data_IF_167746012400
#
_entry.id   IF_167746012400
#
_cell.length_a   1.000
_cell.length_b   1.000
_cell.length_c   1.000
_cell.angle_alpha   90.00
_cell.angle_beta   90.00
_cell.angle_gamma   90.00
#
_symmetry.space_group_name_H-M   'P 1'
#
loop_
_entity.id
_entity.type
_entity.pdbx_description
1 polymer ?
#
# COMPACT_ATOMS: atom_id res chain seq x y z
N UNK A 1 4.70 -0.03 -62.74
CA UNK A 1 5.41 0.86 -61.35
C UNK A 1 4.24 0.85 -60.21
N UNK A 2 4.68 -0.28 -59.47
CA UNK A 2 3.85 -0.27 -58.38
C UNK A 2 4.24 0.99 -56.76
N UNK A 3 2.64 1.12 -56.42
CA UNK A 3 2.86 2.12 -55.32
C UNK A 3 2.80 1.33 -54.33
N UNK A 4 3.75 1.14 -53.61
CA UNK A 4 3.82 0.69 -52.09
C UNK A 4 3.72 2.38 -51.24
N UNK A 5 2.10 1.38 -50.63
CA UNK A 5 1.83 2.44 -49.71
C UNK A 5 2.53 2.02 -48.40
N UNK A 6 3.24 2.68 -47.80
CA UNK A 6 3.91 2.74 -46.60
C UNK A 6 2.68 3.11 -45.35
N UNK A 7 2.24 1.87 -44.84
CA UNK A 7 1.63 1.66 -43.15
C UNK A 7 2.18 2.44 -42.31
N UNK A 8 2.65 3.51 -41.76
CA UNK A 8 3.14 3.70 -40.86
C UNK A 8 2.60 2.59 -39.64
N UNK A 9 3.07 1.68 -38.99
CA UNK A 9 2.64 1.36 -37.98
C UNK A 9 3.17 2.22 -36.94
N UNK A 10 2.68 2.76 -36.06
CA UNK A 10 2.73 4.08 -35.08
C UNK A 10 2.64 3.15 -33.96
N UNK A 11 3.33 2.20 -33.54
CA UNK A 11 3.42 1.74 -32.38
C UNK A 11 3.82 2.46 -31.29
N UNK A 12 3.04 3.54 -30.68
CA UNK A 12 3.28 4.06 -29.78
C UNK A 12 3.53 3.07 -28.00
N UNK A 13 4.83 2.81 -28.68
CA UNK A 13 5.64 2.37 -27.04
C UNK A 13 6.06 3.96 -26.28
N UNK A 14 4.92 3.95 -25.78
CA UNK A 14 5.27 5.07 -24.12
C UNK A 14 6.46 3.86 -23.42
N UNK A 15 6.95 4.39 -23.56
CA UNK A 15 8.27 4.50 -22.59
C UNK A 15 8.36 5.33 -21.76
N UNK A 16 7.15 5.32 -20.84
CA UNK A 16 6.61 5.72 -19.74
C UNK A 16 8.10 5.16 -18.73
N UNK A 17 8.97 6.08 -18.75
CA UNK A 17 9.91 6.08 -17.52
C UNK A 17 9.29 6.47 -16.46
N UNK A 18 8.76 5.64 -16.02
CA UNK A 18 8.27 6.03 -14.03
C UNK A 18 8.95 6.02 -13.59
N UNK A 19 9.75 6.94 -12.83
CA UNK A 19 10.69 7.39 -12.10
C UNK A 19 10.35 6.52 -10.50
N UNK A 20 10.85 5.72 -10.14
CA UNK A 20 10.72 4.85 -9.24
C UNK A 20 10.51 5.26 -7.59
N UNK A 21 9.27 5.08 -7.34
CA UNK A 21 8.83 6.08 -5.93
C UNK A 21 9.99 5.02 -4.75
N UNK A 22 10.47 6.55 -4.30
CA UNK A 22 10.54 6.20 -2.73
C UNK A 22 10.40 6.29 -1.44
N UNK A 23 11.00 5.42 -0.79
CA UNK A 23 10.49 5.00 0.49
C UNK A 23 11.95 5.87 1.39
N UNK A 24 11.23 6.23 2.22
CA UNK A 24 12.12 7.66 3.66
C UNK A 24 12.05 6.49 5.07
N UNK A 25 13.13 6.60 5.80
CA UNK A 25 12.71 6.71 7.23
C UNK A 25 12.17 7.55 7.55
N UNK A 26 11.03 7.42 8.71
CA UNK A 26 10.21 8.60 9.37
C UNK A 26 9.95 9.52 8.90
N UNK A 27 9.69 10.45 8.85
CA UNK A 27 9.65 12.08 8.54
C UNK A 27 10.72 12.75 7.95
N UNK A 28 11.12 12.27 6.74
CA UNK A 28 12.22 12.69 5.84
C UNK A 28 11.81 12.57 4.77
N UNK A 29 12.98 13.47 3.94
CA UNK A 29 12.89 13.44 2.32
C UNK A 29 14.05 13.69 1.84
N UNK A 30 15.29 13.20 2.88
CA UNK A 30 16.59 13.29 2.31
C UNK A 30 16.91 12.05 1.65
N UNK A 31 18.30 11.85 0.88
CA UNK A 31 18.34 11.11 -0.28
C UNK A 31 18.92 9.65 0.68
N UNK A 32 19.49 10.17 2.24
CA UNK A 32 20.20 9.27 3.26
C UNK A 32 19.13 8.23 3.96
N UNK A 33 18.09 8.89 4.02
CA UNK A 33 17.01 8.53 4.72
C UNK A 33 16.02 7.28 3.81
N UNK A 34 16.42 6.86 2.73
CA UNK A 34 15.70 6.42 1.17
C UNK A 34 15.72 4.47 2.18
N UNK A 35 15.35 4.14 2.20
CA UNK A 35 15.04 2.32 2.95
C UNK A 35 15.00 1.75 1.44
N UNK A 36 14.56 2.14 0.55
CA UNK A 36 13.93 1.16 -0.95
C UNK A 36 13.26 2.05 -1.98
N UNK A 37 13.33 1.50 -2.73
CA UNK A 37 12.47 2.08 -3.96
C UNK A 37 11.68 1.32 -4.56
N UNK A 38 10.71 1.67 -4.97
CA UNK A 38 9.34 0.71 -5.57
C UNK A 38 9.16 0.92 -7.22
N UNK A 39 9.07 -0.16 -8.01
CA UNK A 39 8.75 -0.02 -9.46
C UNK A 39 8.11 -1.22 -10.06
N UNK A 40 6.95 -1.19 -10.77
CA UNK A 40 7.35 -2.82 -11.38
C UNK A 40 6.36 -3.31 -10.39
N UNK A 41 5.99 -3.61 -9.13
CA UNK A 41 5.71 -4.45 -8.46
C UNK A 41 6.75 -5.00 -7.81
N UNK A 42 8.04 -4.61 -7.58
CA UNK A 42 8.94 -4.52 -6.47
C UNK A 42 9.55 -3.86 -5.95
N UNK A 43 10.01 -4.03 -4.99
CA UNK A 43 10.59 -2.85 -4.23
C UNK A 43 12.04 -3.61 -3.82
N UNK A 44 13.14 -2.55 -4.14
CA UNK A 44 14.75 -2.69 -4.34
C UNK A 44 15.56 -1.86 -3.12
N UNK A 45 16.54 -2.18 -2.77
CA UNK A 45 17.15 -1.90 -1.86
C UNK A 45 18.24 -0.50 -2.62
N UNK A 46 18.29 -1.01 -3.81
CA UNK A 46 19.50 -0.04 -5.05
C UNK A 46 18.71 1.10 -6.02
N UNK A 47 19.12 2.34 -6.17
CA UNK A 47 18.35 3.42 -6.91
C UNK A 47 18.44 2.69 -8.24
N UNK A 48 19.55 1.91 -8.65
CA UNK A 48 19.94 1.34 -9.75
C UNK A 48 18.54 0.47 -9.96
N UNK A 49 17.90 -0.36 -8.94
CA UNK A 49 16.48 -1.46 -9.53
C UNK A 49 17.45 -2.77 -9.69
N UNK A 50 18.67 -3.06 -9.42
CA UNK A 50 18.85 -4.51 -9.98
C UNK A 50 18.85 -5.64 -8.33
N UNK A 51 18.74 -4.89 -7.56
CA UNK A 51 18.73 -5.88 -6.60
C UNK A 51 17.19 -6.00 -6.02
N UNK A 52 16.16 -6.84 -6.25
CA UNK A 52 14.92 -6.68 -5.52
C UNK A 52 14.90 -7.51 -4.15
N UNK A 53 13.92 -7.04 -3.12
CA UNK A 53 14.15 -7.54 -1.47
C UNK A 53 12.96 -8.11 -1.50
N UNK A 54 11.91 -7.38 -2.33
CA UNK A 54 10.51 -8.15 -2.09
C UNK A 54 9.48 -7.97 -3.56
N UNK A 55 9.06 -9.00 -4.11
CA UNK A 55 8.36 -9.07 -5.31
C UNK A 55 6.45 -9.07 -4.44
N UNK A 56 5.53 -8.19 -5.55
CA UNK A 56 4.36 -8.59 -5.63
C UNK A 56 3.83 -9.01 -6.71
N UNK A 57 3.69 -10.28 -6.97
CA UNK A 57 3.16 -11.08 -8.01
C UNK A 57 1.82 -11.25 -7.90
N UNK A 58 1.01 -10.60 -8.69
CA UNK A 58 -0.21 -10.45 -8.06
C UNK A 58 -1.17 -10.11 -6.35
N UNK A 59 -1.65 -11.17 -5.72
CA UNK A 59 -2.07 -11.15 -4.25
C UNK A 59 -0.75 -11.47 -3.42
N UNK A 60 -0.43 -11.48 -3.60
CA UNK A 60 1.25 -12.00 -2.68
C UNK A 60 2.44 -11.37 -2.52
N UNK A 61 3.05 -11.34 -1.31
CA UNK A 61 4.77 -11.00 -1.37
C UNK A 61 5.40 -11.84 -1.08
N UNK A 62 6.43 -12.31 -1.78
CA UNK A 62 7.44 -13.56 -1.75
C UNK A 62 8.66 -12.75 -1.77
N UNK A 63 9.99 -13.43 -1.64
CA UNK A 63 11.63 -13.12 -1.87
C UNK A 63 11.74 -13.37 -3.46
N UNK A 64 10.70 -13.69 -3.69
CA UNK A 64 11.45 -14.30 -5.16
C UNK A 64 10.07 -13.74 -6.50
N UNK A 65 10.64 -14.03 -7.66
CA UNK A 65 9.39 -13.20 -8.67
C UNK A 65 8.55 -14.06 -9.02
N UNK A 66 8.36 -15.32 -8.33
CA UNK A 66 7.39 -16.14 -8.68
C UNK A 66 6.73 -16.48 -7.03
N UNK A 67 5.61 -16.36 -6.82
CA UNK A 67 5.25 -16.69 -5.33
C UNK A 67 4.54 -18.34 -5.39
N UNK A 68 5.14 -18.62 -4.45
CA UNK A 68 4.36 -20.18 -3.84
C UNK A 68 4.56 -20.46 -2.05
N UNK A 69 3.97 -21.67 -1.59
CA UNK A 69 3.44 -21.98 -0.74
C UNK A 69 4.77 -21.66 0.35
N UNK A 70 6.10 -21.73 -0.49
CA UNK A 70 7.55 -22.04 0.84
C UNK A 70 7.96 -20.67 0.64
N UNK A 71 7.49 -19.79 -0.45
CA UNK A 71 8.51 -18.82 -0.54
C UNK A 71 7.44 -17.10 -0.33
N UNK A 72 6.27 -17.25 -0.08
CA UNK A 72 5.66 -16.48 0.15
C UNK A 72 5.70 -15.96 1.45
N UNK A 73 5.92 -14.53 2.25
CA UNK A 73 5.73 -14.00 3.76
C UNK A 73 4.18 -13.28 3.66
N UNK A 74 3.69 -12.90 2.62
CA UNK A 74 2.32 -12.22 2.74
C UNK A 74 1.29 -12.82 1.83
N UNK A 75 0.30 -13.11 1.97
CA UNK A 75 -0.87 -12.89 0.71
C UNK A 75 -2.21 -11.48 1.05
N UNK A 76 -1.73 -10.99 0.09
CA UNK A 76 -2.84 -9.49 0.33
C UNK A 76 -4.10 -9.61 -0.27
N UNK A 77 -5.65 -9.93 0.40
CA UNK A 77 -6.56 -9.83 -0.21
C UNK A 77 -7.61 -8.86 -0.03
N UNK A 78 -8.39 -7.84 -1.00
CA UNK A 78 -8.23 -6.32 -0.78
C UNK A 78 -8.19 -5.55 0.50
N UNK A 79 -8.59 -5.68 1.51
CA UNK A 79 -8.14 -4.65 2.14
C UNK A 79 -7.53 -5.24 3.59
N UNK A 80 -6.86 -6.90 3.57
CA UNK A 80 -6.32 -7.63 4.25
C UNK A 80 -5.18 -8.05 3.90
N UNK A 81 -3.97 -7.94 5.37
CA UNK A 81 -2.97 -8.92 4.62
C UNK A 81 -2.98 -10.19 5.77
N UNK A 82 -2.29 -11.56 5.36
CA UNK A 82 -1.89 -12.44 5.99
C UNK A 82 -0.82 -13.37 5.92
N UNK A 83 -0.59 -13.78 6.96
CA UNK A 83 0.71 -14.33 6.66
C UNK A 83 1.23 -15.74 5.98
N UNK A 84 2.17 -15.61 4.93
CA UNK A 84 2.62 -16.49 4.01
C UNK A 84 1.59 -16.67 3.14
N UNK A 85 1.02 -18.23 2.82
CA UNK A 85 -0.43 -18.02 1.74
C UNK A 85 -1.61 -18.23 2.26
N UNK A 86 -1.55 -18.13 3.46
CA UNK A 86 -3.32 -18.41 4.00
C UNK A 86 -3.93 -17.19 3.93
N UNK A 87 -5.27 -17.87 4.17
CA UNK A 87 -6.38 -16.95 3.93
C UNK A 87 -7.34 -17.19 5.35
N UNK A 88 -6.70 -18.21 6.58
CA UNK A 88 -7.45 -18.13 7.78
C UNK A 88 -7.37 -17.08 8.48
N UNK A 89 -8.84 -16.73 9.16
CA UNK A 89 -8.93 -15.30 10.13
C UNK A 89 -7.72 -15.49 11.16
N UNK A 90 -7.47 -16.31 11.83
CA UNK A 90 -5.86 -16.55 12.52
C UNK A 90 -4.96 -16.26 11.53
N UNK A 91 -4.57 -15.91 10.99
CA UNK A 91 -3.46 -15.33 9.93
C UNK A 91 -3.56 -14.07 9.64
N UNK A 92 -4.91 -13.80 9.25
CA UNK A 92 -4.68 -12.16 9.22
C UNK A 92 -4.69 -11.57 10.11
N UNK A 93 -3.50 -10.55 9.90
CA UNK A 93 -2.69 -9.57 10.58
C UNK A 93 -2.77 -8.35 10.69
N UNK A 94 -3.35 -7.36 9.68
CA UNK A 94 -4.01 -6.43 9.62
C UNK A 94 -5.20 -6.17 8.91
N UNK A 95 -5.99 -5.09 9.13
CA UNK A 95 -6.96 -4.69 7.76
C UNK A 95 -6.28 -3.49 7.84
N UNK A 96 -6.36 -3.08 6.44
CA UNK A 96 -6.47 -1.45 6.49
C UNK A 96 -7.87 -0.83 6.05
N UNK A 97 -8.12 0.61 6.01
CA UNK A 97 -9.59 1.10 5.76
C UNK A 97 -8.84 2.13 5.38
N UNK A 98 -9.58 2.62 4.21
CA UNK A 98 -9.21 3.79 3.27
C UNK A 98 -10.08 4.88 4.27
N UNK A 99 -9.63 6.14 4.59
CA UNK A 99 -10.64 7.03 5.26
C UNK A 99 -10.66 8.42 4.61
N UNK A 100 -9.78 8.55 3.46
CA UNK A 100 -9.94 9.58 2.76
C UNK A 100 -9.83 9.19 1.42
N UNK A 101 -10.09 9.09 0.14
CA UNK A 101 -10.17 8.69 -1.29
C UNK A 101 -9.91 9.49 -2.24
N UNK A 102 -9.52 9.40 -3.57
CA UNK A 102 -9.63 10.47 -4.45
C UNK A 102 -9.40 9.52 -5.93
N UNK A 103 -9.89 9.55 -7.00
CA UNK A 103 -9.79 8.76 -8.06
C UNK A 103 -9.61 7.30 -7.70
N UNK A 104 -9.96 6.45 -6.49
CA UNK A 104 -9.56 5.20 -6.35
C UNK A 104 -7.83 5.03 -5.65
N UNK A 105 -7.28 6.18 -5.51
CA UNK A 105 -6.10 6.22 -5.00
C UNK A 105 -6.54 6.41 -3.08
N UNK A 106 -5.80 5.82 -1.68
CA UNK A 106 -6.19 5.96 -0.88
C UNK A 106 -5.04 7.29 -0.45
N UNK A 107 -5.76 8.45 0.23
CA UNK A 107 -4.92 9.82 1.03
C UNK A 107 -4.99 9.58 1.81
N UNK A 108 -5.65 8.91 2.65
CA UNK A 108 -5.69 8.73 4.45
C UNK A 108 -6.49 7.39 4.62
N UNK A 109 -5.42 6.72 5.34
CA UNK A 109 -6.47 5.21 6.23
C UNK A 109 -5.85 4.79 7.52
N UNK A 110 -6.67 4.27 8.05
CA UNK A 110 -6.22 3.33 9.08
C UNK A 110 -5.86 1.85 9.07
N UNK A 111 -4.60 1.64 9.63
CA UNK A 111 -4.51 -0.30 9.53
C UNK A 111 -4.62 -0.61 10.98
N UNK A 112 -6.01 -1.54 11.34
CA UNK A 112 -5.92 -1.88 12.74
C UNK A 112 -5.11 -3.65 12.59
N UNK A 113 -5.33 -3.77 13.80
CA UNK A 113 -4.95 -5.05 14.29
C UNK A 113 -5.61 -6.20 14.13
N UNK A 114 -5.28 -7.35 12.76
CA UNK A 114 -5.84 -8.43 12.90
C UNK A 114 -7.06 -8.55 12.41
N UNK A 115 -7.92 -9.34 12.15
CA UNK A 115 -9.20 -9.40 10.72
C UNK A 115 -10.41 -8.37 11.73
N UNK A 116 -10.70 -7.73 11.32
CA UNK A 116 -11.83 -6.73 11.44
C UNK A 116 -12.97 -6.76 10.19
N UNK A 117 -13.83 -5.98 10.45
CA UNK A 117 -14.77 -5.60 9.69
C UNK A 117 -15.15 -4.07 9.82
N UNK A 118 -15.21 -3.13 8.91
CA UNK A 118 -16.19 -2.18 9.25
C UNK A 118 -16.81 -1.76 8.39
N UNK A 119 -18.11 -1.15 9.16
CA UNK A 119 -19.34 -1.36 8.73
C UNK A 119 -20.13 0.53 9.14
N UNK A 120 -20.95 0.46 8.54
CA UNK A 120 -22.03 1.79 8.79
C UNK A 120 -20.93 3.09 8.15
N UNK A 121 -20.34 3.05 7.60
CA UNK A 121 -19.47 4.11 6.53
C UNK A 121 -20.14 5.21 6.15
N UNK A 122 -20.21 6.36 6.85
CA UNK A 122 -20.60 7.49 6.38
C UNK A 122 -19.54 8.34 5.83
N UNK A 123 -20.22 8.69 4.37
CA UNK A 123 -18.96 9.45 4.01
C UNK A 123 -19.68 11.14 3.78
N UNK A 124 -18.47 11.52 3.23
CA UNK A 124 -19.16 13.34 2.71
C UNK A 124 -17.57 13.73 1.41
N UNK A 125 -18.35 14.41 1.02
CA UNK A 125 -17.50 15.23 -0.36
C UNK A 125 -16.65 16.05 0.20
N UNK A 126 -15.44 16.33 0.18
CA UNK A 126 -14.42 17.80 0.32
C UNK A 126 -14.45 18.70 -0.27
N UNK A 127 -15.74 19.16 -0.40
CA UNK A 127 -15.59 20.52 -1.56
C UNK A 127 -14.61 21.21 -2.65
N UNK A 128 -13.42 21.44 -2.04
CA UNK A 128 -12.15 22.04 -2.07
C UNK A 128 -11.39 20.94 -3.08
N UNK A 129 -11.00 19.70 -2.59
CA UNK A 129 -9.99 18.58 -3.11
C UNK A 129 -11.02 17.51 -4.41
N UNK A 130 -12.41 17.29 -4.05
CA UNK A 130 -13.11 16.42 -4.58
C UNK A 130 -13.22 15.42 -4.33
N UNK A 131 -12.62 14.45 -2.57
CA UNK A 131 -12.05 13.83 -2.18
C UNK A 131 -13.02 13.00 -1.36
N UNK A 132 -13.23 11.91 -1.52
CA UNK A 132 -14.06 11.34 -0.43
C UNK A 132 -13.90 11.44 0.68
N UNK A 133 -14.61 11.40 2.25
CA UNK A 133 -13.86 11.61 3.24
C UNK A 133 -15.22 10.78 4.27
N UNK A 134 -14.34 9.66 5.27
CA UNK A 134 -15.73 8.77 5.95
C UNK A 134 -15.45 9.62 7.18
N UNK A 135 -16.40 10.23 7.59
CA UNK A 135 -16.59 10.92 8.75
C UNK A 135 -17.14 10.40 9.87
N UNK A 136 -17.96 8.91 9.92
CA UNK A 136 -18.24 7.77 10.50
C UNK A 136 -17.88 6.80 10.03
N UNK A 137 -18.00 5.52 11.13
CA UNK A 137 -18.03 4.35 10.89
C UNK A 137 -17.97 3.58 12.15
N UNK A 138 -18.35 2.07 12.07
CA UNK A 138 -18.26 0.89 12.99
C UNK A 138 -17.27 -0.09 12.94
N UNK A 139 -16.69 -0.46 13.84
CA UNK A 139 -15.70 -1.70 13.45
C UNK A 139 -16.85 -2.93 14.56
N UNK A 140 -16.10 -4.13 14.13
CA UNK A 140 -16.66 -5.38 14.33
C UNK A 140 -15.60 -6.36 14.58
N UNK A 141 -15.46 -7.46 14.85
CA UNK A 141 -14.63 -8.93 14.98
C UNK A 141 -15.55 -10.14 13.91
N UNK A 142 -16.54 -10.16 14.24
CA UNK A 142 -17.68 -11.55 14.15
C UNK A 142 -18.94 -10.81 12.86
N UNK A 143 -18.48 -9.24 12.77
CA UNK A 143 -19.99 -8.62 11.95
C UNK A 143 -21.05 -8.19 12.25
N UNK A 144 -21.12 -8.08 14.23
CA UNK A 144 -22.19 -8.23 14.57
C UNK A 144 -21.99 -7.43 15.83
N UNK A 145 -20.81 -7.65 16.55
CA UNK A 145 -20.75 -7.04 17.99
C UNK A 145 -20.13 -5.64 17.51
N UNK A 146 -20.22 -4.45 17.85
CA UNK A 146 -19.02 -3.26 17.96
C UNK A 146 -18.01 -3.21 18.82
N UNK A 147 -16.84 -2.92 18.25
CA UNK A 147 -15.45 -3.32 19.62
C UNK A 147 -14.97 -1.93 19.61
N UNK A 148 -13.80 -1.54 20.57
CA UNK A 148 -12.71 -0.35 19.95
C UNK A 148 -11.66 -1.30 19.32
N UNK A 149 -11.32 -0.94 17.97
CA UNK A 149 -10.05 -1.84 17.55
C UNK A 149 -8.77 -1.03 17.96
N UNK A 150 -7.34 -2.05 17.65
CA UNK A 150 -6.06 -1.65 17.64
C UNK A 150 -6.02 -0.96 16.85
N UNK A 151 -5.51 0.34 16.48
CA UNK A 151 -4.95 0.91 15.38
C UNK A 151 -3.47 0.90 15.27
N UNK A 152 -2.58 0.10 14.84
CA UNK A 152 -1.57 -0.29 14.17
C UNK A 152 -1.05 0.76 13.95
N UNK A 153 -1.26 1.33 12.92
CA UNK A 153 -0.72 2.40 12.04
C UNK A 153 -2.38 3.39 11.40
N UNK A 154 -1.55 4.65 11.15
CA UNK A 154 -2.32 5.44 10.18
C UNK A 154 -1.45 6.08 9.07
N UNK A 155 -2.20 6.26 7.74
CA UNK A 155 -1.68 6.62 6.92
C UNK A 155 -2.44 7.84 6.59
N UNK A 156 -1.43 8.79 6.19
CA UNK A 156 -1.82 10.12 5.71
C UNK A 156 -0.64 11.01 5.45
N UNK A 157 -1.06 12.39 3.95
CA UNK A 157 -0.40 12.84 3.42
C UNK A 157 0.71 12.20 2.95
N UNK A 158 1.35 10.72 2.37
CA UNK A 158 1.89 10.30 2.21
C UNK A 158 3.05 9.84 3.07
N UNK A 159 2.68 9.79 4.21
CA UNK A 159 3.45 9.28 5.46
C UNK A 159 2.45 7.87 6.24
N UNK A 160 3.27 7.28 6.86
CA UNK A 160 2.65 6.01 7.78
C UNK A 160 3.30 6.29 8.92
N UNK A 161 2.16 6.80 10.07
CA UNK A 161 2.66 6.48 11.65
C UNK A 161 2.17 5.60 12.66
N UNK A 162 2.68 5.68 13.53
CA UNK A 162 2.33 4.58 14.54
C UNK A 162 0.82 4.96 15.07
N UNK A 163 0.52 4.15 15.51
CA UNK A 163 -1.30 4.16 16.18
C UNK A 163 -2.09 4.86 15.77
N UNK A 164 -3.32 5.69 16.23
CA UNK A 164 -4.00 6.32 15.63
C UNK A 164 -3.36 7.78 15.96
N UNK A 165 -2.71 8.39 15.07
CA UNK A 165 -1.41 10.00 15.21
C UNK A 165 -0.82 10.12 13.80
N UNK A 166 -0.73 11.58 13.67
CA UNK A 166 -0.17 12.10 12.89
C UNK A 166 0.70 13.17 12.97
N UNK A 167 1.41 12.48 14.26
CA UNK A 167 2.15 13.03 14.74
C UNK A 167 3.58 12.47 14.35
N UNK A 168 4.33 14.71 13.89
CA UNK A 168 5.75 13.49 13.05
C UNK A 168 6.48 12.67 13.91
N UNK A 169 6.59 12.83 15.01
CA UNK A 169 7.84 12.04 16.43
C UNK A 169 7.17 10.04 15.75
N UNK A 170 5.59 10.25 15.29
CA UNK A 170 5.30 9.08 15.37
C UNK A 170 5.50 8.08 13.72
N UNK A 171 5.60 9.45 12.82
CA UNK A 171 5.57 8.80 11.81
C UNK A 171 7.18 8.02 11.39
N UNK A 172 6.58 6.74 10.85
CA UNK A 172 7.91 5.57 10.68
C UNK A 172 8.28 5.23 9.45
N UNK A 173 7.24 6.05 8.15
CA UNK A 173 7.78 6.15 6.67
C UNK A 173 6.80 7.52 6.26
N UNK A 174 7.97 7.70 5.15
CA UNK A 174 7.55 8.59 3.95
C UNK A 174 7.62 8.15 2.63
N UNK A 175 6.73 8.29 1.98
CA UNK A 175 7.13 7.73 0.68
C UNK A 175 6.87 9.02 -0.23
N UNK A 176 7.18 8.62 -1.82
CA UNK A 176 6.43 9.20 -3.18
C UNK A 176 5.23 8.45 -4.12
N UNK A 177 4.71 9.55 -4.84
CA UNK A 177 3.45 8.90 -5.38
C UNK A 177 2.50 8.05 -4.75
N UNK A 178 1.41 7.24 -5.67
CA UNK A 178 0.07 6.84 -5.61
C UNK A 178 0.29 5.16 -5.48
N UNK A 179 0.31 4.81 -4.26
CA UNK A 179 -0.20 3.73 -3.81
C UNK A 179 -1.83 3.17 -3.19
N UNK A 180 -1.80 1.31 -3.99
CA UNK A 180 -3.08 0.73 -3.91
C UNK A 180 -2.78 0.58 -2.21
N UNK A 181 -4.19 0.64 -1.39
CA UNK A 181 -4.11 0.01 0.40
C UNK A 181 -3.17 -0.83 0.49
N UNK A 182 -3.34 -2.00 -0.70
CA UNK A 182 -2.72 -3.13 -0.32
C UNK A 182 -1.31 -3.35 -0.27
N UNK A 183 -0.33 -2.26 -0.73
CA UNK A 183 0.58 -1.93 -0.47
C UNK A 183 1.02 -0.99 0.42
N UNK A 184 0.15 0.28 0.91
CA UNK A 184 0.29 0.73 1.74
C UNK A 184 0.31 0.03 2.88
N UNK A 185 -0.08 -1.28 3.33
CA UNK A 185 -0.45 -1.97 4.18
C UNK A 185 0.60 -2.81 4.62
N UNK A 186 1.21 -3.63 3.27
CA UNK A 186 2.37 -4.38 3.40
C UNK A 186 3.62 -3.41 4.04
N UNK A 187 3.91 -1.77 3.04
CA UNK A 187 5.13 -1.21 3.74
C UNK A 187 4.68 -0.64 5.42
N UNK A 188 3.56 -0.50 5.49
CA UNK A 188 3.29 -0.42 7.18
C UNK A 188 3.68 -1.45 8.18
N UNK A 189 3.42 -2.85 7.21
CA UNK A 189 3.80 -4.48 8.53
C UNK A 189 4.97 -4.34 8.15
N UNK A 190 5.69 -4.21 7.24
CA UNK A 190 6.67 -5.13 6.65
C UNK A 190 8.01 -4.16 6.43
N UNK A 191 7.96 -3.15 6.21
CA UNK A 191 8.70 -2.04 6.35
C UNK A 191 9.44 -1.32 7.51
N UNK A 192 8.32 -1.27 8.59
CA UNK A 192 8.44 -0.57 9.91
C UNK A 192 9.15 -1.41 10.96
N UNK A 193 9.38 -2.46 10.32
CA UNK A 193 10.28 -3.44 11.30
C UNK A 193 11.34 -3.44 11.65
N UNK A 194 11.52 -2.93 12.87
CA UNK A 194 13.26 -2.51 13.33
C UNK A 194 14.11 -3.90 12.78
N UNK A 195 14.84 -3.70 12.21
CA UNK A 195 16.35 -4.23 11.84
C UNK A 195 16.93 -4.55 12.66
#
# INVERSE_FOLDING_TARGET
MKKMLVVSMIAGLALSNFAAEKIYRGNSKDAKDIICYYQGQRFYSDAARKNPIYHHPGNMVSKDAKATAKNSIYRLMGDRIYKGYSLAKPDCIATIFETKTKRGDALSAKIFDGFIIVREVVKSTDKKTKSEVVTSYKVTADGINEIQPKVLFTIDNNKIYRGDSTNDKDCVLTFTGSFPASRLLFMAIELTKTK
#
